data_IF_371713411689
#
_entry.id   IF_371713411689
#
_cell.length_a   1.000
_cell.length_b   1.000
_cell.length_c   1.000
_cell.angle_alpha   90.00
_cell.angle_beta   90.00
_cell.angle_gamma   90.00
#
_symmetry.space_group_name_H-M   'P 1'
#
loop_
_entity.id
_entity.type
_entity.pdbx_description
1 polymer ?
#
# COMPACT_ATOMS: atom_id res chain seq x y z
N UNK A 1 -10.22 -4.26 17.52
CA UNK A 1 -11.67 -4.33 16.45
C UNK A 1 -10.85 -5.03 15.30
N UNK A 2 -9.77 -5.51 15.14
CA UNK A 2 -9.52 -6.13 14.07
C UNK A 2 -9.16 -7.79 14.54
N UNK A 3 -8.88 -8.12 15.34
CA UNK A 3 -9.14 -9.16 16.20
C UNK A 3 -10.39 -10.01 16.36
N UNK A 4 -11.26 -8.74 16.72
CA UNK A 4 -12.55 -9.00 16.74
C UNK A 4 -13.40 -9.62 15.47
N UNK A 5 -12.89 -8.58 14.01
CA UNK A 5 -13.22 -8.91 13.13
C UNK A 5 -12.97 -10.27 12.87
N UNK A 6 -11.42 -10.77 12.79
CA UNK A 6 -11.09 -12.57 12.76
C UNK A 6 -11.89 -13.50 13.10
N UNK A 7 -11.80 -12.87 14.34
CA UNK A 7 -12.25 -14.21 14.85
C UNK A 7 -14.32 -14.18 14.56
N UNK A 8 -14.92 -13.02 14.55
CA UNK A 8 -16.22 -12.81 14.07
C UNK A 8 -16.36 -13.31 12.69
N UNK A 9 -15.21 -13.33 11.72
CA UNK A 9 -15.33 -13.74 10.45
C UNK A 9 -15.09 -15.26 10.19
N UNK A 10 -14.69 -16.04 11.22
CA UNK A 10 -14.69 -17.23 11.49
C UNK A 10 -15.91 -18.18 11.94
N UNK A 11 -17.27 -17.29 12.24
CA UNK A 11 -18.31 -17.76 12.45
C UNK A 11 -19.34 -16.80 12.01
N UNK A 12 -19.04 -15.97 11.15
CA UNK A 12 -20.24 -15.72 10.03
C UNK A 12 -20.04 -16.05 9.18
N UNK A 13 -21.66 -16.79 8.52
CA UNK A 13 -21.66 -16.87 7.73
C UNK A 13 -21.74 -15.82 6.21
N UNK A 14 -21.28 -16.68 5.38
CA UNK A 14 -20.24 -15.70 4.22
C UNK A 14 -21.90 -14.92 3.43
N UNK A 15 -21.39 -13.52 3.54
CA UNK A 15 -22.17 -12.18 2.86
C UNK A 15 -22.47 -12.16 1.63
N UNK A 16 -23.91 -12.78 1.05
CA UNK A 16 -23.59 -13.24 -0.16
C UNK A 16 -24.22 -11.24 -1.05
N UNK A 17 -23.80 -10.89 -1.98
CA UNK A 17 -23.51 -9.39 -1.68
C UNK A 17 -24.26 -9.52 -3.55
N UNK A 18 -25.68 -8.75 -3.99
CA UNK A 18 -25.97 -8.32 -5.52
C UNK A 18 -25.30 -6.94 -5.75
N UNK A 19 -24.56 -7.12 -6.86
CA UNK A 19 -24.34 -6.07 -7.77
C UNK A 19 -25.14 -5.06 -8.44
N UNK A 20 -25.56 -4.05 -8.38
CA UNK A 20 -26.54 -3.22 -9.18
C UNK A 20 -25.49 -2.44 -9.97
N UNK A 21 -24.97 -1.74 -11.01
CA UNK A 21 -24.20 -1.17 -11.74
C UNK A 21 -23.45 -1.50 -13.04
N UNK A 22 -22.56 -1.14 -13.78
CA UNK A 22 -21.57 -1.88 -14.51
C UNK A 22 -21.33 -3.30 -14.76
N UNK A 23 -20.94 -3.68 -15.69
CA UNK A 23 -20.06 -4.98 -15.73
C UNK A 23 -18.74 -4.64 -15.51
N UNK A 24 -17.92 -3.27 -15.96
CA UNK A 24 -16.62 -3.20 -15.74
C UNK A 24 -16.43 -3.08 -14.47
N UNK A 25 -16.84 -2.26 -13.43
CA UNK A 25 -17.16 -2.16 -11.78
C UNK A 25 -17.54 -3.55 -11.30
N UNK A 26 -18.68 -4.37 -11.92
CA UNK A 26 -18.48 -6.08 -11.21
C UNK A 26 -17.44 -6.66 -11.44
N UNK A 27 -16.65 -6.78 -12.91
CA UNK A 27 -15.29 -7.03 -13.26
C UNK A 27 -14.31 -6.98 -12.18
N UNK A 28 -13.90 -5.80 -11.94
CA UNK A 28 -12.92 -5.24 -10.80
C UNK A 28 -13.56 -5.50 -9.52
N UNK A 29 -14.46 -4.89 -9.01
CA UNK A 29 -15.02 -5.42 -7.48
C UNK A 29 -14.75 -7.27 -7.74
N UNK A 30 -14.95 -8.33 -8.93
CA UNK A 30 -14.77 -9.24 -8.42
C UNK A 30 -13.18 -9.77 -8.15
N UNK A 31 -12.57 -9.33 -9.10
CA UNK A 31 -11.03 -9.92 -9.11
C UNK A 31 -10.59 -9.17 -7.78
N UNK A 32 -10.81 -8.49 -6.68
CA UNK A 32 -10.32 -7.51 -5.71
C UNK A 32 -11.17 -8.39 -4.87
N UNK A 33 -12.39 -9.06 -4.65
CA UNK A 33 -13.07 -10.07 -3.48
C UNK A 33 -12.32 -11.37 -3.59
N UNK A 34 -11.60 -11.81 -4.57
CA UNK A 34 -12.10 -13.21 -5.24
C UNK A 34 -10.51 -13.88 -3.93
N UNK A 35 -10.00 -13.03 -3.45
CA UNK A 35 -9.17 -13.29 -2.00
C UNK A 35 -10.37 -13.55 -0.74
N UNK A 36 -11.11 -12.61 -0.70
CA UNK A 36 -12.13 -12.31 0.69
C UNK A 36 -13.33 -13.53 0.50
N UNK A 37 -12.76 -14.04 1.48
CA UNK A 37 -13.69 -15.60 2.03
C UNK A 37 -14.92 -15.19 2.48
N UNK A 38 -14.83 -13.50 3.17
CA UNK A 38 -16.42 -13.25 3.43
C UNK A 38 -17.25 -12.84 3.27
N UNK A 39 -17.08 -12.90 1.75
CA UNK A 39 -18.14 -12.09 0.66
C UNK A 39 -17.70 -12.55 -0.42
N UNK A 40 -19.30 -12.91 -0.68
CA UNK A 40 -19.25 -13.41 -2.27
C UNK A 40 -20.62 -12.52 -3.36
N UNK A 41 -20.03 -12.11 -4.50
CA UNK A 41 -20.41 -11.71 -5.24
C UNK A 41 -22.00 -13.10 -5.87
N UNK A 42 -22.84 -12.45 -5.90
CA UNK A 42 -24.24 -14.03 -6.12
C UNK A 42 -24.60 -13.31 -7.18
N UNK A 43 -24.63 -12.10 -8.42
CA UNK A 43 -24.82 -11.39 -8.63
C UNK A 43 -24.72 -9.80 -9.40
N UNK A 44 -24.60 -10.05 -10.59
CA UNK A 44 -24.60 -8.29 -11.20
C UNK A 44 -25.97 -7.83 -12.09
N UNK A 45 -26.65 -6.95 -11.61
CA UNK A 45 -27.86 -5.97 -12.44
C UNK A 45 -27.32 -4.85 -12.92
N UNK A 46 -27.75 -4.76 -13.84
CA UNK A 46 -27.64 -2.58 -14.76
C UNK A 46 -28.76 -2.12 -13.80
N UNK A 47 -27.72 -0.76 -13.84
CA UNK A 47 -28.92 0.22 -12.73
C UNK A 47 -30.44 0.45 -13.39
N UNK A 48 -30.39 0.50 -14.83
CA UNK A 48 -31.34 1.01 -15.40
C UNK A 48 -32.50 -0.41 -15.69
N UNK A 49 -31.99 -1.51 -15.52
CA UNK A 49 -32.65 -2.64 -15.56
C UNK A 49 -33.67 -2.64 -13.75
N UNK A 50 -33.06 -2.49 -12.82
CA UNK A 50 -33.41 -2.20 -11.45
C UNK A 50 -34.08 -0.47 -11.26
N UNK A 51 -34.00 0.58 -11.82
CA UNK A 51 -35.13 1.70 -11.79
C UNK A 51 -36.14 2.08 -12.42
N UNK A 52 -35.92 0.75 -13.24
CA UNK A 52 -37.87 0.52 -13.94
C UNK A 52 -38.57 -0.44 -13.08
N UNK A 53 -38.10 -1.34 -12.73
CA UNK A 53 -39.13 -2.32 -11.53
C UNK A 53 -38.27 -2.83 -10.12
N UNK A 54 -38.43 -2.16 -9.10
CA UNK A 54 -38.59 -2.03 -7.79
C UNK A 54 -38.91 -4.09 -7.54
N UNK A 55 -39.92 -4.42 -8.32
CA UNK A 55 -40.51 -5.32 -7.86
C UNK A 55 -39.39 -6.72 -8.02
N UNK A 56 -38.94 -6.58 -9.33
CA UNK A 56 -37.77 -7.29 -9.98
C UNK A 56 -36.81 -7.74 -9.19
N UNK A 57 -35.75 -6.59 -8.12
CA UNK A 57 -35.06 -6.00 -7.31
C UNK A 57 -35.59 -6.96 -6.07
N UNK A 58 -36.97 -6.90 -5.39
CA UNK A 58 -37.32 -7.84 -4.45
C UNK A 58 -37.18 -9.51 -4.73
N UNK A 59 -37.79 -9.72 -5.95
CA UNK A 59 -37.31 -10.86 -6.60
C UNK A 59 -36.18 -11.80 -6.55
N UNK A 60 -35.09 -11.01 -7.37
CA UNK A 60 -33.99 -11.55 -7.04
C UNK A 60 -33.14 -11.20 -5.83
N UNK A 61 -33.84 -10.73 -5.10
CA UNK A 61 -32.79 -10.50 -3.59
C UNK A 61 -33.31 -11.58 -3.06
N UNK A 62 -34.94 -12.17 -2.68
CA UNK A 62 -35.36 -13.35 -2.45
C UNK A 62 -34.58 -14.71 -3.29
N UNK A 63 -34.41 -14.87 -4.10
CA UNK A 63 -34.17 -16.21 -4.81
C UNK A 63 -32.78 -16.47 -4.69
N UNK A 64 -31.74 -15.41 -4.68
CA UNK A 64 -30.25 -15.60 -4.15
C UNK A 64 -29.92 -15.45 -3.19
N UNK A 65 -30.87 -15.05 -2.13
CA UNK A 65 -30.80 -15.37 -0.39
C UNK A 65 -29.16 -14.12 -0.54
N UNK A 66 -29.85 -12.76 -0.88
CA UNK A 66 -29.04 -11.47 -0.89
C UNK A 66 -29.09 -10.93 0.75
N UNK A 67 -27.60 -10.69 1.38
CA UNK A 67 -27.67 -9.95 2.38
C UNK A 67 -27.75 -8.62 2.51
N UNK A 68 -26.96 -8.38 1.01
CA UNK A 68 -26.52 -6.98 1.16
C UNK A 68 -26.34 -6.70 -0.43
N UNK A 69 -26.66 -5.01 -0.71
CA UNK A 69 -27.04 -4.95 -2.13
C UNK A 69 -25.37 -3.42 -2.35
N UNK A 70 -25.11 -4.11 -3.47
CA UNK A 70 -23.52 -2.86 -3.80
C UNK A 70 -23.88 -1.93 -4.96
N UNK A 71 -24.51 -0.86 -4.35
CA UNK A 71 -24.71 0.02 -5.90
C UNK A 71 -23.51 0.71 -6.20
N UNK A 72 -23.44 0.90 -7.76
CA UNK A 72 -21.91 1.58 -7.96
C UNK A 72 -22.67 2.74 -9.00
N UNK A 73 -22.35 3.99 -9.02
CA UNK A 73 -23.23 4.91 -9.61
C UNK A 73 -21.97 5.13 -10.70
N UNK A 74 -22.45 5.35 -11.26
CA UNK A 74 -21.22 5.85 -12.53
C UNK A 74 -21.60 7.06 -13.12
N UNK A 75 -20.60 8.16 -13.65
CA UNK A 75 -20.52 9.36 -14.14
C UNK A 75 -21.61 9.56 -14.89
N UNK A 76 -22.88 10.29 -14.99
CA UNK A 76 -24.31 10.35 -15.81
C UNK A 76 -25.12 9.29 -15.55
N UNK A 77 -25.33 8.87 -14.44
CA UNK A 77 -26.48 8.69 -13.70
C UNK A 77 -27.62 9.66 -13.11
N UNK A 78 -28.46 9.47 -13.77
CA UNK A 78 -29.63 10.28 -12.97
C UNK A 78 -29.39 10.68 -11.45
N UNK A 79 -29.04 11.31 -10.82
CA UNK A 79 -28.78 11.61 -9.07
C UNK A 79 -30.53 10.77 -8.41
N UNK A 80 -31.66 11.48 -8.76
CA UNK A 80 -33.13 11.10 -9.10
C UNK A 80 -33.22 9.42 -8.96
N UNK A 81 -32.56 8.97 -10.50
CA UNK A 81 -33.11 7.63 -9.94
C UNK A 81 -32.20 6.88 -9.44
N UNK A 82 -31.19 7.40 -8.83
CA UNK A 82 -30.30 6.69 -7.98
C UNK A 82 -30.95 6.64 -6.57
N UNK A 83 -31.60 7.33 -6.32
CA UNK A 83 -32.03 7.53 -5.15
C UNK A 83 -33.49 7.04 -4.75
N UNK A 84 -34.07 7.03 -6.23
CA UNK A 84 -35.29 5.85 -5.90
C UNK A 84 -34.88 4.75 -5.94
N UNK A 85 -33.73 3.93 -6.43
CA UNK A 85 -33.11 2.71 -6.34
C UNK A 85 -32.82 1.92 -4.48
N UNK A 86 -32.00 3.45 -4.45
CA UNK A 86 -31.84 3.45 -2.68
C UNK A 86 -32.57 3.66 -1.86
N UNK A 87 -33.91 3.94 -2.06
CA UNK A 87 -34.92 4.09 -0.98
C UNK A 87 -35.86 2.73 -1.44
N UNK A 88 -36.24 2.03 -2.58
CA UNK A 88 -36.71 0.68 -2.85
C UNK A 88 -35.96 -0.16 -2.34
N UNK A 89 -34.50 0.18 -2.77
CA UNK A 89 -33.48 -1.44 -1.83
C UNK A 89 -33.85 -1.00 -0.16
N UNK A 90 -34.18 0.07 0.10
CA UNK A 90 -33.99 0.32 1.98
C UNK A 90 -34.96 -0.77 2.37
N UNK A 91 -36.61 -0.33 1.68
CA UNK A 91 -37.66 -1.17 1.94
C UNK A 91 -37.46 -3.11 1.75
N UNK A 92 -36.69 -3.98 1.45
CA UNK A 92 -36.13 -4.88 1.33
C UNK A 92 -35.81 -5.17 2.44
N UNK A 93 -35.39 -5.13 3.91
CA UNK A 93 -34.75 -4.23 4.68
C UNK A 93 -32.98 -4.94 4.98
N UNK A 94 -32.61 -5.39 3.42
CA UNK A 94 -31.17 -5.59 3.34
C UNK A 94 -30.37 -4.39 3.79
N UNK A 95 -28.87 -4.74 3.79
CA UNK A 95 -28.13 -3.34 3.96
C UNK A 95 -28.43 -3.44 2.57
N UNK A 96 -27.82 -1.79 2.60
CA UNK A 96 -27.61 -1.11 0.93
C UNK A 96 -26.06 -0.62 1.50
N UNK A 97 -25.03 -0.66 0.46
CA UNK A 97 -23.87 0.27 0.02
C UNK A 97 -23.86 0.47 -0.73
N UNK A 98 -23.14 1.81 -1.24
CA UNK A 98 -23.15 2.45 -2.34
C UNK A 98 -21.32 2.75 -2.60
N UNK A 99 -21.16 2.24 -3.52
CA UNK A 99 -19.98 2.45 -4.16
C UNK A 99 -19.66 3.90 -5.45
N UNK A 100 -19.51 4.88 -4.61
CA UNK A 100 -19.09 6.00 -5.40
C UNK A 100 -17.96 6.07 -6.39
N UNK A 101 -18.00 6.42 -7.31
CA UNK A 101 -16.58 6.41 -8.40
C UNK A 101 -15.70 7.56 -8.22
N UNK A 102 -15.71 8.31 -6.53
CA UNK A 102 -15.21 9.22 -6.13
C UNK A 102 -14.04 8.58 -5.16
N UNK A 103 -14.57 7.41 -4.33
CA UNK A 103 -13.64 6.53 -3.51
C UNK A 103 -12.21 5.96 -4.53
N UNK A 104 -11.95 5.95 -5.65
CA UNK A 104 -10.98 5.68 -6.11
C UNK A 104 -10.02 6.99 -6.07
N UNK A 105 -10.39 8.18 -5.69
CA UNK A 105 -9.36 9.22 -6.03
C UNK A 105 -9.41 9.65 -4.31
N UNK A 106 -10.10 9.48 -3.78
CA UNK A 106 -10.34 9.85 -2.44
C UNK A 106 -9.81 8.76 -0.92
N UNK A 107 -10.10 7.68 -1.42
CA UNK A 107 -9.75 6.84 -0.55
C UNK A 107 -10.76 5.86 0.49
N UNK A 108 -10.61 5.56 1.75
CA UNK A 108 -11.75 5.28 1.85
C UNK A 108 -11.73 5.73 3.41
N UNK A 109 -11.01 6.86 3.60
CA UNK A 109 -11.31 8.35 4.47
C UNK A 109 -12.36 9.41 4.23
N UNK A 110 -13.73 8.70 4.02
CA UNK A 110 -14.47 9.75 4.07
C UNK A 110 -15.24 10.36 5.06
N UNK A 111 -15.57 11.15 5.49
CA UNK A 111 -15.88 11.67 6.86
C UNK A 111 -17.50 12.45 6.14
N UNK A 112 -18.66 12.39 6.91
CA UNK A 112 -19.86 12.90 6.30
C UNK A 112 -19.95 14.44 7.39
N UNK A 113 -19.60 15.27 6.30
CA UNK A 113 -19.88 16.92 7.48
C UNK A 113 -21.49 17.24 7.17
N UNK A 114 -21.79 18.09 7.90
CA UNK A 114 -23.50 18.54 7.78
C UNK A 114 -23.11 19.90 7.58
N UNK A 115 -23.75 20.81 6.44
CA UNK A 115 -23.81 22.12 6.11
C UNK A 115 -25.40 22.63 6.08
N UNK A 116 -25.93 22.82 7.42
CA UNK A 116 -27.08 23.22 7.12
C UNK A 116 -27.85 22.56 6.45
N UNK A 117 -28.25 20.59 7.17
CA UNK A 117 -29.01 19.99 6.81
C UNK A 117 -28.74 19.39 5.67
N UNK A 118 -27.87 19.58 4.73
CA UNK A 118 -27.34 19.06 3.53
C UNK A 118 -25.84 17.97 3.70
N UNK A 119 -25.99 16.73 3.98
CA UNK A 119 -24.97 15.47 4.26
C UNK A 119 -24.15 15.80 2.74
N UNK A 120 -22.57 16.30 3.19
CA UNK A 120 -21.77 16.78 2.65
C UNK A 120 -20.60 15.19 2.59
N UNK A 121 -19.97 14.71 1.55
CA UNK A 121 -18.76 14.10 1.82
C UNK A 121 -17.68 15.15 1.62
N UNK A 122 -17.46 14.50 3.21
CA UNK A 122 -16.32 15.32 3.49
C UNK A 122 -14.72 14.19 2.77
N UNK A 123 -14.24 15.48 1.79
CA UNK A 123 -12.78 14.80 1.37
C UNK A 123 -11.72 15.20 2.06
N UNK A 124 -10.70 14.68 3.27
CA UNK A 124 -10.21 14.87 3.91
C UNK A 124 -8.93 15.74 3.17
N UNK A 125 -7.80 16.90 3.77
CA UNK A 125 -7.27 17.30 3.18
C UNK A 125 -5.95 16.48 2.81
N UNK A 126 -5.54 16.28 1.79
CA UNK A 126 -4.23 15.21 1.45
C UNK A 126 -3.41 15.99 1.88
N UNK A 127 -2.36 14.59 2.21
CA UNK A 127 -1.19 14.95 3.30
C UNK A 127 -1.53 15.07 4.94
N UNK A 128 -0.71 15.35 5.73
CA UNK A 128 -0.39 14.95 6.89
C UNK A 128 -0.54 17.02 7.55
N UNK A 129 -1.49 16.91 8.78
CA UNK A 129 -2.02 17.70 9.55
C UNK A 129 -0.18 18.47 10.15
N UNK A 130 -0.63 19.52 10.48
CA UNK A 130 0.98 19.98 11.59
C UNK A 130 1.23 19.09 13.02
N UNK A 131 0.04 18.61 13.14
CA UNK A 131 0.40 17.59 14.37
C UNK A 131 0.40 16.68 14.11
N UNK A 132 -0.18 15.98 13.57
CA UNK A 132 0.37 14.54 12.76
C UNK A 132 1.55 14.36 12.06
N UNK A 133 2.06 15.38 11.73
CA UNK A 133 3.95 15.88 11.16
C UNK A 133 4.97 15.59 12.53
N UNK A 134 4.41 16.21 13.29
CA UNK A 134 5.57 16.26 14.54
C UNK A 134 5.10 15.01 15.21
N UNK A 135 4.15 14.17 15.72
CA UNK A 135 3.45 13.01 16.36
C UNK A 135 4.54 11.93 14.98
N UNK A 136 4.29 11.51 13.87
CA UNK A 136 5.07 10.96 12.86
C UNK A 136 6.18 10.92 13.21
N UNK A 137 6.97 12.17 13.39
CA UNK A 137 8.50 12.60 13.56
C UNK A 137 9.11 12.09 14.81
N UNK A 138 8.64 12.56 15.63
CA UNK A 138 8.84 11.92 17.33
C UNK A 138 8.77 10.30 17.49
N UNK A 139 7.90 9.35 16.54
CA UNK A 139 7.62 8.19 16.65
C UNK A 139 8.43 7.84 15.62
N UNK A 140 9.22 8.30 14.70
CA UNK A 140 10.02 8.11 13.77
C UNK A 140 11.69 7.95 14.70
N UNK A 141 11.86 9.43 15.35
CA UNK A 141 13.01 9.23 15.95
C UNK A 141 13.40 8.31 17.05
N UNK A 142 12.11 8.36 17.81
CA UNK A 142 11.88 7.34 18.63
C UNK A 142 12.15 5.81 18.56
N UNK A 143 11.95 5.60 17.27
CA UNK A 143 12.02 3.96 16.76
C UNK A 143 13.60 3.68 16.10
N UNK A 144 13.65 4.72 15.31
CA UNK A 144 15.10 4.84 14.75
C UNK A 144 16.18 4.84 16.06
N UNK A 145 15.92 5.59 16.92
CA UNK A 145 16.68 5.56 18.11
C UNK A 145 17.11 4.44 18.97
N UNK A 146 15.79 3.81 19.51
CA UNK A 146 16.30 2.40 19.93
C UNK A 146 16.21 1.03 18.98
N UNK A 147 16.23 1.44 17.16
CA UNK A 147 16.70 0.61 16.64
C UNK A 147 18.31 0.36 16.45
N UNK A 148 18.84 1.75 16.28
CA UNK A 148 19.85 1.82 16.04
C UNK A 148 20.72 1.36 17.74
N UNK A 149 20.54 2.06 18.59
CA UNK A 149 21.19 0.82 19.94
C UNK A 149 21.32 -0.23 20.01
N UNK A 150 20.11 -1.38 20.15
CA UNK A 150 19.72 -2.54 19.56
C UNK A 150 20.70 -3.00 18.66
N UNK A 151 20.89 -2.58 17.48
CA UNK A 151 21.24 -3.36 16.46
C UNK A 151 22.90 -2.63 16.02
N UNK A 152 23.27 -1.83 17.48
CA UNK A 152 24.47 -1.13 17.41
C UNK A 152 25.97 -2.60 17.20
N UNK A 153 25.87 -3.30 18.10
CA UNK A 153 26.88 -4.24 18.59
C UNK A 153 26.63 -5.22 16.62
N UNK A 154 25.41 -5.21 16.12
CA UNK A 154 25.31 -6.47 15.28
C UNK A 154 26.02 -5.59 13.92
N UNK A 155 25.28 -4.17 14.00
CA UNK A 155 26.07 -3.12 12.79
C UNK A 155 27.81 -3.56 12.73
N UNK A 156 28.26 -3.12 14.08
CA UNK A 156 29.91 -3.40 14.48
C UNK A 156 30.32 -4.70 13.93
N UNK A 157 29.42 -5.78 13.97
CA UNK A 157 30.36 -7.19 13.94
C UNK A 157 29.85 -7.05 12.21
N UNK A 158 28.91 -7.17 11.58
CA UNK A 158 28.43 -6.87 10.40
C UNK A 158 29.74 -5.81 9.69
N UNK A 159 30.08 -4.74 9.89
CA UNK A 159 31.21 -4.03 9.39
C UNK A 159 32.73 -4.63 9.42
N UNK A 160 33.07 -5.19 10.37
CA UNK A 160 34.06 -6.41 10.29
C UNK A 160 34.00 -7.08 9.10
N UNK A 161 32.81 -7.88 9.61
CA UNK A 161 32.75 -8.67 8.58
C UNK A 161 32.86 -8.50 6.70
N UNK A 162 31.92 -7.47 6.08
CA UNK A 162 32.62 -6.94 4.91
C UNK A 162 33.70 -6.32 4.91
N UNK A 163 34.68 -5.60 5.65
CA UNK A 163 35.84 -5.73 5.32
C UNK A 163 36.66 -6.76 5.11
N UNK A 164 36.55 -8.26 5.68
CA UNK A 164 37.27 -9.13 5.75
C UNK A 164 36.64 -9.79 4.30
N UNK A 165 35.53 -9.70 3.90
CA UNK A 165 34.86 -10.14 3.23
C UNK A 165 35.27 -9.86 1.55
N UNK A 166 35.29 -8.55 1.28
CA UNK A 166 35.95 -7.87 0.38
C UNK A 166 37.06 -5.63 0.49
N UNK A 167 37.42 -5.78 -0.24
CA UNK A 167 37.80 -4.12 -0.30
C UNK A 167 37.00 -3.38 -0.43
N UNK A 168 37.31 -2.12 -0.32
CA UNK A 168 36.18 -1.26 -0.48
C UNK A 168 35.67 -0.81 0.92
N UNK A 169 34.78 0.31 0.57
CA UNK A 169 34.12 0.95 2.11
C UNK A 169 33.09 -0.17 2.53
N UNK A 170 32.33 -0.19 3.74
CA UNK A 170 31.20 -0.38 4.29
C UNK A 170 29.95 -0.29 4.15
N UNK A 171 29.60 1.08 4.06
CA UNK A 171 28.69 1.77 3.70
C UNK A 171 28.93 1.92 2.06
N UNK A 172 27.71 1.92 1.58
CA UNK A 172 27.15 2.06 0.34
C UNK A 172 26.13 2.87 0.17
N UNK A 173 26.20 4.03 -0.51
CA UNK A 173 25.78 4.89 -0.86
C UNK A 173 24.56 4.99 -2.15
N UNK A 174 23.43 5.35 -2.16
CA UNK A 174 22.56 5.45 -3.53
C UNK A 174 21.85 6.96 -3.25
N UNK A 175 22.00 7.46 -4.59
CA UNK A 175 20.87 8.65 -4.88
C UNK A 175 19.72 8.29 -5.01
N UNK A 176 18.47 8.33 -4.28
CA UNK A 176 17.08 7.84 -4.14
C UNK A 176 16.05 9.64 -4.10
N UNK A 177 14.98 9.54 -4.63
CA UNK A 177 13.81 10.46 -4.84
C UNK A 177 13.42 10.17 -3.43
N UNK A 178 13.22 11.70 -2.85
CA UNK A 178 13.18 11.64 -1.42
C UNK A 178 11.88 12.92 -1.54
N UNK A 179 11.67 13.41 -0.35
CA UNK A 179 10.52 14.00 0.13
C UNK A 179 10.47 15.84 -0.77
N UNK A 180 9.03 15.73 -1.53
CA UNK A 180 9.12 17.01 -2.61
C UNK A 180 10.19 16.74 -3.67
N UNK A 181 10.59 15.57 -3.94
CA UNK A 181 11.68 15.18 -5.31
C UNK A 181 12.72 15.74 -4.63
N UNK A 182 12.94 15.81 -3.73
CA UNK A 182 14.76 16.58 -3.20
C UNK A 182 15.34 14.83 -3.05
N UNK A 183 16.64 14.67 -3.93
CA UNK A 183 17.57 13.84 -3.78
C UNK A 183 17.85 14.22 -2.54
N UNK A 184 18.43 12.55 -1.97
CA UNK A 184 19.05 12.47 -0.57
C UNK A 184 20.21 11.01 -0.78
N UNK A 185 21.28 10.77 -0.16
CA UNK A 185 22.25 9.63 -0.05
C UNK A 185 21.32 8.60 0.76
N UNK A 186 20.75 7.43 0.22
CA UNK A 186 19.88 6.38 1.26
C UNK A 186 21.23 5.65 1.37
N UNK A 187 21.60 4.92 2.75
CA UNK A 187 22.45 4.05 3.43
C UNK A 187 22.08 2.78 3.12
N UNK A 188 23.21 1.90 2.86
CA UNK A 188 23.38 0.35 2.80
C UNK A 188 24.60 0.02 3.47
N UNK A 189 24.32 -1.27 4.10
CA UNK A 189 25.80 -1.96 4.06
C UNK A 189 26.19 -2.79 2.54
N UNK A 190 27.11 -2.33 2.25
CA UNK A 190 27.72 -3.39 1.16
C UNK A 190 27.58 -4.83 1.08
N UNK A 191 27.02 -4.93 -0.57
CA UNK A 191 26.71 -6.42 0.01
C UNK A 191 27.06 -6.76 -1.59
N UNK A 192 27.86 -5.94 -2.50
CA UNK A 192 27.94 -6.21 -3.73
C UNK A 192 29.66 -5.67 -3.78
N UNK A 193 30.72 -6.85 -4.45
CA UNK A 193 31.71 -6.29 -5.18
C UNK A 193 31.89 -4.91 -5.27
N UNK A 194 33.06 -4.56 -5.43
CA UNK A 194 33.50 -3.10 -5.86
C UNK A 194 33.38 -3.27 -6.94
N UNK A 195 33.04 -1.51 -8.00
CA UNK A 195 32.66 -1.75 -9.16
C UNK A 195 31.52 -2.60 -9.49
N UNK A 196 30.62 -2.87 -8.89
CA UNK A 196 29.55 -4.50 -9.38
C UNK A 196 28.13 -2.86 -10.39
N UNK A 197 28.58 -1.98 -10.26
CA UNK A 197 27.83 -0.71 -11.11
C UNK A 197 27.85 -0.84 -12.53
N UNK A 198 29.76 -0.71 -12.81
CA UNK A 198 30.22 -1.18 -14.18
C UNK A 198 29.65 -2.35 -14.85
N UNK A 199 29.60 -4.03 -13.86
CA UNK A 199 29.22 -4.93 -14.46
C UNK A 199 27.48 -5.16 -14.53
N UNK A 200 27.03 -3.79 -14.39
CA UNK A 200 25.48 -3.50 -14.48
C UNK A 200 24.89 -3.96 -15.83
N UNK A 201 25.73 -3.79 -16.90
CA UNK A 201 25.65 -3.11 -17.98
C UNK A 201 25.36 -4.77 -19.05
N UNK A 202 26.47 -5.36 -18.58
CA UNK A 202 27.24 -6.32 -19.24
C UNK A 202 25.86 -7.78 -18.59
N UNK A 203 25.51 -7.69 -17.69
CA UNK A 203 24.16 -7.90 -16.57
C UNK A 203 23.17 -7.90 -16.76
N UNK A 204 22.34 -7.14 -18.52
CA UNK A 204 21.03 -6.63 -18.60
C UNK A 204 20.15 -7.40 -19.09
N UNK A 205 21.01 -8.15 -20.17
CA UNK A 205 20.05 -9.30 -20.42
C UNK A 205 19.47 -10.35 -19.45
N UNK A 206 20.21 -10.52 -18.53
CA UNK A 206 20.35 -11.46 -17.35
C UNK A 206 18.39 -10.95 -16.85
N UNK A 207 18.00 -10.00 -16.98
CA UNK A 207 17.24 -8.95 -16.00
C UNK A 207 15.38 -10.17 -15.93
N UNK A 208 15.46 -10.42 -14.91
CA UNK A 208 14.00 -11.32 -14.50
C UNK A 208 12.79 -10.34 -14.60
N UNK A 209 13.43 -9.12 -14.35
CA UNK A 209 11.93 -8.62 -14.03
C UNK A 209 11.46 -6.86 -14.76
N UNK A 210 10.60 -7.11 -14.83
CA UNK A 210 9.78 -6.01 -15.89
C UNK A 210 9.34 -4.93 -15.40
N UNK A 211 10.51 -3.77 -15.84
CA UNK A 211 10.71 -2.48 -15.42
C UNK A 211 11.70 -2.13 -14.00
N UNK A 212 12.28 -3.39 -12.94
CA UNK A 212 13.13 -3.12 -12.21
C UNK A 212 14.32 -3.98 -12.61
N UNK A 213 15.55 -3.73 -11.96
CA UNK A 213 16.83 -4.71 -12.25
C UNK A 213 16.53 -5.43 -11.53
N UNK A 214 16.60 -6.63 -11.62
CA UNK A 214 16.55 -7.87 -10.53
C UNK A 214 17.18 -9.22 -11.15
N UNK A 215 18.16 -9.87 -10.95
CA UNK A 215 18.47 -11.13 -10.88
C UNK A 215 18.48 -12.16 -9.39
N UNK A 216 18.07 -12.75 -9.77
CA UNK A 216 17.57 -14.11 -8.32
C UNK A 216 19.13 -14.10 -8.07
N UNK A 217 20.50 -15.23 -9.18
CA UNK A 217 21.15 -15.62 -8.73
C UNK A 217 22.49 -14.16 -8.79
N UNK A 218 22.64 -13.29 -8.84
CA UNK A 218 23.22 -11.78 -9.05
C UNK A 218 24.65 -12.23 -8.72
N UNK A 219 25.26 -12.41 -9.73
CA UNK A 219 27.00 -12.77 -9.23
C UNK A 219 27.90 -11.68 -8.23
N UNK A 220 27.31 -10.32 -8.43
CA UNK A 220 28.00 -9.46 -7.80
C UNK A 220 27.78 -9.19 -6.28
N UNK A 221 26.95 -10.35 -5.88
CA UNK A 221 26.59 -10.50 -4.50
C UNK A 221 27.65 -11.49 -3.80
N UNK A 222 29.03 -10.93 -2.60
CA UNK A 222 29.57 -11.52 -1.77
C UNK A 222 28.87 -12.32 -1.29
N UNK A 223 29.80 -13.19 -0.17
CA UNK A 223 29.03 -14.28 0.59
C UNK A 223 28.72 -13.51 1.66
N UNK A 224 29.06 -12.52 2.28
CA UNK A 224 28.15 -11.93 3.44
C UNK A 224 27.31 -10.98 2.53
N UNK A 225 27.34 -10.36 1.95
CA UNK A 225 26.05 -10.03 1.44
C UNK A 225 25.17 -10.63 0.72
N UNK A 226 25.32 -11.79 0.97
CA UNK A 226 24.03 -13.08 0.55
C UNK A 226 23.31 -13.26 1.65
N UNK A 227 24.04 -13.37 2.89
CA UNK A 227 23.51 -13.26 4.30
C UNK A 227 22.97 -12.27 4.60
N UNK A 228 23.77 -11.00 4.74
CA UNK A 228 22.34 -10.02 4.69
C UNK A 228 21.38 -9.47 4.56
N UNK A 229 21.77 -9.61 3.02
CA UNK A 229 20.39 -9.27 2.16
C UNK A 229 19.44 -10.29 2.46
N UNK A 230 19.44 -11.99 2.91
CA UNK A 230 18.74 -12.75 3.08
C UNK A 230 17.68 -12.21 4.82
N UNK A 231 18.46 -11.73 5.39
CA UNK A 231 18.07 -10.96 7.09
C UNK A 231 17.52 -9.74 7.05
N UNK A 232 17.74 -9.06 5.56
CA UNK A 232 17.64 -7.37 5.50
C UNK A 232 18.34 -6.57 6.66
N UNK A 233 19.37 -7.13 6.67
CA UNK A 233 20.38 -6.49 7.99
C UNK A 233 21.34 -5.58 6.68
N UNK A 234 21.72 -5.29 5.81
CA UNK A 234 21.84 -4.53 4.83
C UNK A 234 20.96 -3.07 4.86
N UNK A 235 19.63 -3.10 5.19
CA UNK A 235 19.31 -1.93 5.11
C UNK A 235 19.62 -1.33 6.77
N UNK A 236 20.03 -1.50 8.05
CA UNK A 236 20.06 -1.21 9.27
C UNK A 236 20.62 0.29 9.05
N UNK A 237 21.47 0.75 8.29
CA UNK A 237 21.91 2.01 8.45
C UNK A 237 20.68 2.76 7.86
N UNK A 238 19.75 2.76 7.06
CA UNK A 238 18.86 3.46 6.71
C UNK A 238 18.14 3.98 8.07
N UNK A 239 18.10 3.65 9.34
CA UNK A 239 18.02 3.97 10.75
C UNK A 239 18.72 5.90 10.75
N UNK A 240 20.01 5.77 10.23
CA UNK A 240 21.22 7.02 10.12
C UNK A 240 19.83 7.99 9.60
N UNK A 241 19.98 7.73 8.34
CA UNK A 241 18.83 8.00 7.30
C UNK A 241 17.53 8.59 8.02
N UNK A 242 17.03 8.11 8.80
CA UNK A 242 16.13 8.39 9.26
C UNK A 242 16.18 9.03 10.54
N UNK A 243 16.82 9.28 11.69
CA UNK A 243 17.51 10.29 12.18
C UNK A 243 18.25 11.56 11.77
N UNK A 244 18.38 11.69 10.43
CA UNK A 244 18.44 12.66 10.08
C UNK A 244 17.45 13.57 9.24
N UNK A 245 16.31 12.83 9.20
CA UNK A 245 14.74 13.24 8.72
C UNK A 245 15.09 13.07 6.94
N UNK A 246 16.42 12.47 6.30
CA UNK A 246 15.64 12.29 4.97
C UNK A 246 14.66 11.34 4.52
N UNK A 247 14.62 10.04 5.68
CA UNK A 247 13.84 8.75 5.86
C UNK A 247 12.89 8.65 6.93
N UNK A 248 11.73 8.33 6.77
CA UNK A 248 10.92 7.65 8.00
C UNK A 248 11.29 6.46 8.28
N UNK A 249 10.74 5.77 9.35
CA UNK A 249 10.33 4.45 9.53
C UNK A 249 9.57 3.66 8.06
N UNK A 250 8.23 4.18 8.55
CA UNK A 250 7.29 4.37 7.30
C UNK A 250 6.88 5.31 6.59
N UNK A 251 6.88 4.66 5.02
CA UNK A 251 6.78 5.78 4.41
C UNK A 251 6.69 4.60 2.44
N UNK A 252 6.27 5.94 1.73
CA UNK A 252 6.69 5.81 0.43
C UNK A 252 7.90 5.05 0.13
N UNK A 253 8.08 3.77 -0.67
CA UNK A 253 9.19 3.46 -1.50
C UNK A 253 10.23 4.36 -1.89
N UNK A 254 11.45 4.70 -1.55
CA UNK A 254 12.36 5.41 -2.18
C UNK A 254 13.11 5.08 -3.42
N UNK A 255 12.18 5.60 -4.59
CA UNK A 255 12.90 5.08 -5.99
C UNK A 255 14.20 5.58 -6.41
N UNK A 256 14.75 5.04 -7.31
CA UNK A 256 15.96 5.66 -8.42
C UNK A 256 15.42 7.00 -8.96
N UNK A 257 16.25 7.72 -9.37
CA UNK A 257 15.79 8.60 -10.48
C UNK A 257 14.99 8.45 -11.74
N UNK A 258 15.86 7.27 -12.31
CA UNK A 258 15.14 7.09 -13.38
C UNK A 258 13.76 6.11 -13.76
N UNK A 259 13.41 5.66 -12.35
CA UNK A 259 11.93 4.68 -11.90
C UNK A 259 11.21 6.21 -11.75
N UNK A 260 11.75 7.41 -10.48
CA UNK A 260 10.97 8.59 -10.48
C UNK A 260 10.00 9.13 -11.72
N UNK A 261 10.84 9.43 -12.94
CA UNK A 261 11.14 10.21 -14.31
C UNK A 261 10.01 9.16 -14.81
N UNK A 262 9.29 8.38 -14.67
CA UNK A 262 8.15 7.45 -14.93
C UNK A 262 6.81 7.91 -14.53
N UNK A 263 7.05 8.40 -13.08
CA UNK A 263 5.64 8.75 -12.55
C UNK A 263 5.59 10.64 -12.82
N UNK A 264 4.18 10.50 -13.13
CA UNK A 264 3.76 11.75 -13.61
C UNK A 264 2.12 12.16 -13.07
N UNK A 265 1.90 13.25 -12.97
CA UNK A 265 0.52 13.47 -12.55
C UNK A 265 -0.01 12.91 -11.01
N UNK A 266 -0.66 13.27 -10.60
CA UNK A 266 -1.35 13.32 -9.47
C UNK A 266 -0.35 11.86 -8.77
N UNK A 267 0.01 10.74 -8.92
CA UNK A 267 1.02 10.13 -8.39
C UNK A 267 2.05 10.45 -7.99
N UNK A 268 2.67 11.20 -8.63
CA UNK A 268 3.86 12.38 -8.26
C UNK A 268 3.42 12.78 -6.29
N UNK A 269 1.87 12.75 -5.90
CA UNK A 269 2.12 13.10 -4.53
C UNK A 269 1.61 12.19 -3.54
N UNK A 270 2.41 11.31 -4.11
CA UNK A 270 3.60 9.94 -2.90
C UNK A 270 4.56 10.80 -2.55
N UNK A 271 5.07 12.02 -2.84
CA UNK A 271 6.53 12.76 -2.68
C UNK A 271 5.97 13.33 -1.56
N UNK A 272 5.19 13.51 -1.17
CA UNK A 272 4.68 14.55 -0.17
C UNK A 272 4.78 14.01 1.11
N UNK A 273 5.53 12.57 1.60
CA UNK A 273 5.91 11.81 2.64
C UNK A 273 7.21 11.56 2.33
N UNK A 274 7.73 11.54 3.28
CA UNK A 274 9.49 10.93 3.51
C UNK A 274 9.18 9.93 2.71
N UNK A 275 10.08 9.15 2.36
CA UNK A 275 10.39 7.69 2.34
C UNK A 275 10.34 7.05 3.50
N UNK A 276 9.79 5.50 3.14
CA UNK A 276 10.03 4.56 4.62
C UNK A 276 11.15 3.95 4.30
N UNK A 277 11.67 3.37 4.97
CA UNK A 277 12.87 2.08 5.43
C UNK A 277 11.51 0.66 4.91
N UNK A 278 10.22 1.25 5.82
CA UNK A 278 9.13 0.06 5.05
C UNK A 278 8.00 0.82 4.77
N UNK A 279 6.91 -0.05 4.35
CA UNK A 279 5.66 0.86 3.60
C UNK A 279 4.79 -0.70 3.46
N UNK A 280 3.43 0.09 3.13
CA UNK A 280 2.51 -0.58 2.56
C UNK A 280 2.79 -1.85 1.66
N UNK A 281 3.28 -1.07 0.63
CA UNK A 281 3.52 -2.12 -1.08
C UNK A 281 4.75 -2.91 -0.13
N UNK A 282 5.48 -2.71 0.62
CA UNK A 282 6.43 -3.92 0.61
C UNK A 282 6.04 -5.28 1.86
N UNK A 283 5.18 -4.98 2.27
CA UNK A 283 4.16 -5.83 3.15
C UNK A 283 3.53 -6.97 2.29
N UNK A 284 2.63 -6.09 1.17
CA UNK A 284 2.01 -6.78 0.01
C UNK A 284 2.86 -7.55 -0.54
N UNK A 285 4.15 -8.00 -0.69
CA UNK A 285 4.98 -8.57 -1.58
C UNK A 285 5.39 -7.98 -2.46
N UNK A 286 6.58 -7.21 -2.55
CA UNK A 286 7.35 -5.85 -2.98
C UNK A 286 7.95 -6.77 -4.19
N UNK A 287 8.16 -7.74 -4.34
CA UNK A 287 8.73 -8.20 -5.66
C UNK A 287 8.08 -8.88 -6.72
N UNK A 288 6.72 -8.63 -6.47
CA UNK A 288 5.78 -8.95 -7.80
C UNK A 288 4.71 -7.69 -8.15
N UNK A 289 5.18 -6.63 -7.54
CA UNK A 289 3.95 -5.41 -7.58
C UNK A 289 4.33 -4.49 -8.60
N UNK A 290 4.15 -4.08 -10.00
CA UNK A 290 4.08 -3.56 -11.14
C UNK A 290 4.33 -2.11 -10.47
N UNK A 291 5.18 -1.30 -10.76
CA UNK A 291 5.56 0.25 -10.78
C UNK A 291 4.61 0.66 -10.37
N UNK A 292 3.41 0.68 -11.21
CA UNK A 292 1.95 1.61 -11.43
C UNK A 292 1.20 1.31 -10.11
N UNK A 293 1.24 -0.26 -9.90
CA UNK A 293 0.02 -0.52 -8.89
C UNK A 293 0.90 0.12 -7.40
N UNK A 294 2.27 -0.04 -7.32
CA UNK A 294 2.78 0.32 -5.84
C UNK A 294 2.73 2.03 -5.71
N UNK A 295 2.79 2.52 -6.79
CA UNK A 295 2.48 3.91 -7.01
C UNK A 295 1.33 4.56 -6.65
N UNK A 296 0.39 3.40 -6.70
CA UNK A 296 -1.30 3.75 -6.51
C UNK A 296 -0.86 3.49 -4.89
N UNK A 297 -0.74 2.28 -4.03
CA UNK A 297 -0.42 1.90 -2.64
C UNK A 297 0.39 3.07 -1.98
N UNK A 298 1.20 3.39 -1.95
CA UNK A 298 1.90 4.34 -1.41
C UNK A 298 1.03 6.13 -1.59
N UNK A 299 0.45 5.93 -3.14
CA UNK A 299 -0.23 7.38 -2.73
C UNK A 299 -1.81 7.27 -1.83
N UNK A 300 -2.58 6.01 -2.13
CA UNK A 300 -3.29 5.51 -0.88
C UNK A 300 -2.81 5.43 0.49
N UNK A 301 -1.83 5.36 1.00
CA UNK A 301 -1.33 5.18 1.80
C UNK A 301 -1.07 6.82 2.63
N UNK A 302 -0.16 7.85 1.40
CA UNK A 302 -0.19 9.38 2.04
C UNK A 302 -1.58 10.02 2.48
N UNK A 303 -2.32 9.81 1.21
CA UNK A 303 -3.79 9.97 1.70
C UNK A 303 -4.40 9.94 2.55
N UNK A 304 -4.52 8.67 3.11
CA UNK A 304 -5.41 8.20 4.49
C UNK A 304 -4.26 7.86 5.51
N UNK A 305 -3.54 8.45 5.55
CA UNK A 305 -2.18 8.30 6.91
C UNK A 305 -2.63 8.09 7.66
N UNK A 306 -2.65 7.55 9.12
CA UNK A 306 -2.34 7.96 10.59
C UNK A 306 -1.56 6.99 11.43
N UNK A 307 -1.14 7.62 12.37
CA UNK A 307 -0.21 6.22 13.63
C UNK A 307 -0.76 5.37 13.48
N UNK A 308 -2.18 4.83 13.84
CA UNK A 308 -2.26 3.47 13.83
C UNK A 308 -1.81 2.73 12.45
N UNK A 309 -1.94 3.17 11.39
CA UNK A 309 -1.41 2.56 10.17
C UNK A 309 -0.18 2.03 10.04
N UNK A 310 0.75 3.33 10.57
CA UNK A 310 2.36 3.26 10.59
C UNK A 310 2.74 1.78 11.93
N UNK A 311 2.22 2.20 13.12
CA UNK A 311 2.58 1.28 13.72
C UNK A 311 1.92 -0.30 13.43
N UNK A 312 0.43 -0.59 12.61
CA UNK A 312 0.17 -1.70 12.13
C UNK A 312 1.67 -2.30 10.70
N UNK A 313 2.26 -1.26 10.27
CA UNK A 313 3.09 -1.30 9.18
C UNK A 313 4.20 -2.09 9.56
N UNK A 314 4.88 -1.70 10.82
CA UNK A 314 5.91 -1.74 11.57
C UNK A 314 5.86 -3.07 12.04
N UNK A 315 4.36 -3.34 12.63
CA UNK A 315 4.35 -4.95 13.44
C UNK A 315 4.34 -5.63 12.44
N UNK A 316 3.93 -5.55 11.15
CA UNK A 316 3.40 -6.84 9.58
C UNK A 316 5.02 -6.45 9.63
N UNK A 317 5.57 -5.92 9.57
CA UNK A 317 7.51 -5.83 9.18
C UNK A 317 8.24 -6.35 9.56
N UNK A 318 8.05 -6.21 11.52
CA UNK A 318 8.59 -7.45 11.67
C UNK A 318 8.36 -8.69 11.44
N UNK A 319 7.13 -9.15 11.13
CA UNK A 319 6.72 -10.68 10.95
C UNK A 319 6.95 -10.70 9.64
N UNK A 320 7.25 -9.98 8.23
CA UNK A 320 7.30 -10.30 7.10
C UNK A 320 9.20 -10.44 7.38
N UNK A 321 9.79 -9.91 8.45
CA UNK A 321 11.57 -10.21 8.06
C UNK A 321 11.69 -11.24 8.84
N UNK A 322 10.97 -11.85 10.01
CA UNK A 322 10.72 -13.20 10.61
C UNK A 322 10.43 -14.33 9.61
N UNK A 323 9.90 -13.84 8.88
CA UNK A 323 9.47 -14.79 8.01
C UNK A 323 10.25 -14.98 7.14
N UNK A 324 11.40 -14.58 6.79
CA UNK A 324 12.14 -14.73 6.08
C UNK A 324 11.95 -14.71 4.33
N UNK A 325 10.80 -13.72 3.99
CA UNK A 325 9.83 -13.87 3.14
C UNK A 325 10.73 -12.77 2.13
N UNK A 326 11.77 -11.83 2.39
CA UNK A 326 12.03 -10.78 1.88
C UNK A 326 12.81 -10.86 0.88
N UNK A 327 12.86 -11.82 0.08
CA UNK A 327 13.52 -12.36 -1.15
C UNK A 327 12.78 -12.72 -2.70
#
# INVERSE_FOLDING_TARGET
RAIGRRVAARFSSVERCLFVGSSIVYQRLQAKLEHDRSVVLVGSVGLQDVTTDVLKLRSLTQQLAVHRIIIATSGGTDPDATMELVRGAKTTGLRVSILPNVLAAVGSSVAFDDLGGMPLLGVPRFGLSRSSKYTKRALDIFGATVGLVLMAPLMLVTSVLIKVDSSGPVLFRQTRVGRNGAPFQMLKFRTMVDHADTLKAELYEQNEASGLFKIADDPRITRVGRFLRRLSLDEAPQLLNVIRGSMSLVGPRPLILDEDKRITGFDRRRLHLTPGITGRWQILGSARIPLAEMVKIDYLYVANWSLWEDIKILVQTLGFVASRRGL
#
